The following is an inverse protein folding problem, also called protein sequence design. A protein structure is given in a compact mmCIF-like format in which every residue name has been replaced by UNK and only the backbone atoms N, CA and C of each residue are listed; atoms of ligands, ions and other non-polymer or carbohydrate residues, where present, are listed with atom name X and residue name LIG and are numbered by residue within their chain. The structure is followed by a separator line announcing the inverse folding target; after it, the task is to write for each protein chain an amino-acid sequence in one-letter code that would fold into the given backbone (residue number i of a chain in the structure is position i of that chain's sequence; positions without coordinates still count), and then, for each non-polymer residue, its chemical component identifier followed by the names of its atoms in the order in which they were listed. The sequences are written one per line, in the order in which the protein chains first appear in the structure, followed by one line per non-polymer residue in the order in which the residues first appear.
data_IF_915780299116
#
_entry.id   IF_915780299116
#
_cell.length_a   1.000
_cell.length_b   1.000
_cell.length_c   1.000
_cell.angle_alpha   90.00
_cell.angle_beta   90.00
_cell.angle_gamma   90.00
#
_symmetry.space_group_name_H-M   'P 1'
#
loop_
_entity.id
_entity.type
_entity.pdbx_description
1 polymer ?
#
# COMPACT_ATOMS: atom_id res chain seq x y z
N UNK A 1 -2.18 -14.37 13.15
CA UNK A 1 -2.92 -13.24 12.21
C UNK A 1 -2.02 -13.19 10.96
N UNK A 2 -0.54 -13.01 11.53
CA UNK A 2 0.55 -12.48 10.04
C UNK A 2 1.07 -14.07 9.59
N UNK A 3 1.22 -14.86 10.38
CA UNK A 3 1.81 -15.96 9.70
C UNK A 3 1.14 -17.19 9.03
N UNK A 4 -0.69 -16.82 9.03
CA UNK A 4 -1.54 -17.14 8.00
C UNK A 4 -1.18 -16.25 6.48
N UNK A 5 -1.34 -15.05 7.08
CA UNK A 5 -1.50 -14.45 5.79
C UNK A 5 -0.07 -14.91 4.21
N UNK A 6 1.35 -14.72 4.71
CA UNK A 6 2.88 -14.52 4.55
C UNK A 6 2.34 -16.18 4.10
N UNK A 7 1.98 -17.19 4.84
CA UNK A 7 1.82 -19.00 4.40
C UNK A 7 1.41 -19.36 3.11
N UNK A 8 0.13 -18.25 2.69
CA UNK A 8 -1.15 -18.29 1.33
C UNK A 8 -0.20 -17.79 0.26
N UNK A 9 0.44 -17.05 0.54
CA UNK A 9 1.01 -15.43 -0.80
C UNK A 9 1.59 -16.45 -1.51
N UNK A 10 2.33 -17.10 -1.56
CA UNK A 10 3.09 -18.07 -2.63
C UNK A 10 2.11 -19.48 -3.37
N UNK A 11 1.69 -19.85 -2.88
CA UNK A 11 0.57 -20.58 -3.95
C UNK A 11 -0.95 -19.81 -4.29
N UNK A 12 -1.21 -18.62 -3.73
CA UNK A 12 -1.66 -17.44 -4.18
C UNK A 12 -1.59 -17.03 -5.46
N UNK A 13 0.12 -16.62 -5.44
CA UNK A 13 0.67 -16.26 -6.96
C UNK A 13 0.91 -17.31 -7.42
N UNK A 14 1.26 -18.48 -7.53
CA UNK A 14 1.60 -19.84 -8.17
C UNK A 14 0.13 -20.45 -8.78
N UNK A 15 -1.10 -20.31 -8.22
CA UNK A 15 -2.34 -20.24 -8.79
C UNK A 15 -3.00 -18.66 -9.44
N UNK A 16 -2.26 -17.73 -9.43
CA UNK A 16 -2.82 -16.83 -10.21
C UNK A 16 -1.74 -16.43 -11.69
N UNK A 17 -0.83 -16.93 -11.30
CA UNK A 17 -0.04 -17.15 -12.61
C UNK A 17 -0.48 -18.33 -13.71
N UNK A 18 -0.73 -19.46 -12.80
CA UNK A 18 -1.62 -20.74 -13.96
C UNK A 18 -2.55 -20.68 -14.29
N UNK A 19 -3.74 -19.83 -13.39
CA UNK A 19 -5.45 -20.71 -13.34
C UNK A 19 -5.90 -19.27 -14.13
N UNK A 20 -5.31 -17.56 -14.03
CA UNK A 20 -5.81 -16.97 -14.48
C UNK A 20 -5.36 -16.25 -15.60
N UNK A 21 -5.99 -16.14 -16.90
CA UNK A 21 -5.62 -16.12 -18.51
C UNK A 21 -5.38 -14.82 -18.69
N UNK A 22 -5.97 -13.57 -17.81
CA UNK A 22 -5.81 -12.33 -18.04
C UNK A 22 -4.67 -11.71 -17.34
N UNK A 23 -3.98 -12.55 -16.14
CA UNK A 23 -2.69 -12.50 -15.66
C UNK A 23 -1.84 -12.89 -16.56
N UNK A 24 -0.82 -12.19 -17.57
CA UNK A 24 0.40 -12.53 -18.27
C UNK A 24 1.77 -12.84 -17.55
N UNK A 25 2.20 -12.05 -16.45
CA UNK A 25 3.29 -12.09 -15.48
C UNK A 25 3.01 -11.74 -14.33
N UNK A 26 4.21 -12.22 -13.29
CA UNK A 26 3.46 -11.25 -11.86
C UNK A 26 5.41 -11.56 -11.67
N UNK A 27 5.72 -10.17 -10.70
CA UNK A 27 7.23 -9.99 -10.41
C UNK A 27 7.12 -9.61 -8.71
N UNK A 28 7.61 -9.83 -7.86
CA UNK A 28 8.02 -10.02 -6.59
C UNK A 28 8.90 -8.62 -6.62
N UNK A 29 8.42 -7.64 -5.66
CA UNK A 29 9.29 -6.44 -5.77
C UNK A 29 9.41 -6.12 -4.41
N UNK A 30 10.38 -5.71 -3.99
CA UNK A 30 11.07 -5.07 -2.56
C UNK A 30 10.11 -3.48 -2.20
N UNK A 31 10.95 -3.09 -1.27
CA UNK A 31 9.87 -1.69 -1.01
C UNK A 31 10.10 -0.53 -2.04
N UNK A 32 9.46 -0.31 -2.57
CA UNK A 32 9.53 0.55 -3.78
C UNK A 32 9.05 1.96 -2.84
N UNK A 33 9.80 3.26 -3.72
CA UNK A 33 10.05 5.01 -3.37
C UNK A 33 9.18 5.17 -4.71
N UNK A 34 8.01 6.45 -3.97
CA UNK A 34 8.00 7.16 -4.91
C UNK A 34 9.08 7.75 -5.38
N UNK A 35 9.23 8.26 -7.12
CA UNK A 35 10.00 9.03 -7.49
C UNK A 35 10.08 10.61 -7.46
N UNK A 36 8.98 11.19 -6.91
CA UNK A 36 8.98 12.32 -6.52
C UNK A 36 8.80 12.97 -5.27
N UNK A 37 8.62 12.08 -4.00
CA UNK A 37 8.98 11.96 -3.09
C UNK A 37 9.99 10.52 -2.25
N UNK A 38 11.11 11.05 -1.53
CA UNK A 38 11.48 9.39 -1.10
C UNK A 38 10.89 8.42 -0.60
N UNK A 39 10.23 9.51 0.86
CA UNK A 39 9.71 9.30 2.32
C UNK A 39 8.39 8.43 2.16
N UNK A 40 7.85 8.72 0.58
CA UNK A 40 6.69 7.62 0.89
C UNK A 40 7.25 6.81 -0.21
N UNK A 41 6.85 5.56 0.04
CA UNK A 41 6.96 4.10 -0.41
C UNK A 41 5.80 3.37 -0.21
N UNK A 42 5.74 2.03 -0.61
CA UNK A 42 4.98 0.53 -0.98
C UNK A 42 5.62 -0.34 -0.80
N UNK A 43 5.01 -1.49 -0.55
CA UNK A 43 5.45 -3.16 -0.42
C UNK A 43 4.47 -3.31 -1.51
N UNK A 44 3.82 -3.64 -2.53
CA UNK A 44 3.16 -4.19 -3.21
C UNK A 44 3.14 -5.41 -2.97
N UNK A 45 2.43 -6.78 -2.75
CA UNK A 45 2.75 -8.63 -2.91
C UNK A 45 3.00 -8.55 -4.29
N UNK A 46 2.69 -7.87 -5.21
CA UNK A 46 3.58 -8.13 -6.49
C UNK A 46 3.50 -6.65 -7.67
N UNK A 47 4.00 -7.11 -8.74
CA UNK A 47 3.59 -6.39 -10.01
C UNK A 47 3.04 -7.36 -10.76
N UNK A 48 2.17 -6.69 -11.65
CA UNK A 48 1.71 -7.80 -12.59
C UNK A 48 1.54 -7.48 -13.72
N UNK A 49 1.44 -8.29 -15.02
CA UNK A 49 0.79 -7.98 -15.97
C UNK A 49 -0.56 -8.43 -16.71
N UNK A 50 -1.32 -7.56 -16.71
CA UNK A 50 -3.21 -8.06 -16.89
C UNK A 50 -3.14 -7.18 -18.48
N UNK A 51 -4.12 -8.61 -18.39
CA UNK A 51 -5.08 -7.82 -20.16
C UNK A 51 -6.07 -7.49 -19.56
N UNK A 52 -6.75 -6.09 -20.02
CA UNK A 52 -7.97 -4.91 -19.90
C UNK A 52 -8.44 -5.34 -21.14
N UNK A 53 -9.87 -4.82 -21.39
CA UNK A 53 -10.44 -4.65 -22.37
C UNK A 53 -10.59 -3.46 -23.34
N UNK A 54 -9.69 -2.47 -22.68
CA UNK A 54 -9.50 -0.85 -23.14
C UNK A 54 -8.15 -1.13 -23.56
N UNK A 55 -7.25 -2.19 -23.69
CA UNK A 55 -5.78 -1.89 -23.82
C UNK A 55 -5.15 -2.66 -25.40
N UNK A 56 -4.60 -2.94 -26.14
CA UNK A 56 -4.24 -3.87 -27.01
C UNK A 56 -3.27 -4.95 -26.48
N UNK A 57 -2.63 -4.04 -25.40
CA UNK A 57 -1.38 -4.75 -24.36
C UNK A 57 -1.17 -5.04 -23.34
N UNK A 58 -1.09 -5.84 -22.55
CA UNK A 58 -0.91 -6.38 -20.75
C UNK A 58 -0.52 -4.88 -20.75
N UNK A 59 -1.25 -4.22 -19.67
CA UNK A 59 -0.90 -3.11 -18.76
C UNK A 59 -0.15 -3.90 -17.54
N UNK A 60 0.48 -2.83 -16.73
CA UNK A 60 1.50 -2.80 -15.41
C UNK A 60 0.37 -2.53 -14.56
N UNK A 61 0.18 -3.68 -13.56
CA UNK A 61 -0.69 -3.25 -12.15
C UNK A 61 -0.03 -3.26 -10.97
N UNK A 62 0.08 -2.74 -9.52
CA UNK A 62 -0.37 -3.40 -8.62
C UNK A 62 -0.99 -4.73 -8.18
N UNK A 63 -0.47 -5.24 -7.30
CA UNK A 63 -1.17 -6.50 -7.53
C UNK A 63 -1.52 -6.49 -5.36
N UNK A 64 -2.40 -6.39 -5.34
CA UNK A 64 -2.61 -6.68 -3.62
C UNK A 64 -3.36 -7.87 -3.42
N UNK A 65 -2.87 -8.70 -2.40
CA UNK A 65 -3.52 -9.94 -2.05
C UNK A 65 -3.90 -10.21 -0.96
N UNK A 66 -5.45 -10.29 -0.23
CA UNK A 66 -5.75 -10.38 0.89
C UNK A 66 -6.76 -11.52 1.01
N UNK A 67 -5.69 -12.46 2.00
CA UNK A 67 -6.20 -13.96 2.42
C UNK A 67 -7.28 -13.23 3.26
N UNK A 68 -8.53 -13.56 3.68
CA UNK A 68 -9.58 -14.05 4.35
C UNK A 68 -9.43 -15.26 5.08
N UNK A 69 -9.77 -14.89 6.88
CA UNK A 69 -9.78 -16.23 7.56
C UNK A 69 -11.31 -16.12 8.06
N UNK A 70 -11.55 -14.82 8.45
CA UNK A 70 -13.13 -14.81 9.19
C UNK A 70 -14.32 -14.81 8.08
N UNK A 71 -15.08 -15.78 8.32
CA UNK A 71 -16.20 -15.92 7.46
C UNK A 71 -16.96 -14.94 7.77
N UNK A 72 -17.21 -14.09 8.22
CA UNK A 72 -17.80 -12.87 7.70
C UNK A 72 -17.16 -11.82 6.57
N UNK A 73 -15.84 -11.99 6.54
CA UNK A 73 -15.11 -10.89 5.51
C UNK A 73 -15.54 -12.15 4.09
N UNK A 74 -14.94 -13.71 4.72
CA UNK A 74 -15.43 -14.80 3.60
C UNK A 74 -17.05 -14.41 2.71
N UNK A 75 -17.48 -14.59 3.58
CA UNK A 75 -19.16 -14.07 2.86
C UNK A 75 -19.36 -13.16 2.66
N UNK A 76 -18.87 -11.81 2.79
CA UNK A 76 -18.93 -10.64 2.00
C UNK A 76 -18.36 -10.56 0.17
N UNK A 77 -17.07 -11.35 0.15
CA UNK A 77 -16.43 -11.35 -0.53
C UNK A 77 -17.41 -12.22 -1.73
N UNK A 78 -17.70 -13.73 -1.19
CA UNK A 78 -18.67 -14.42 -1.80
C UNK A 78 -20.12 -14.35 -2.38
N UNK A 79 -20.40 -12.99 -1.75
CA UNK A 79 -21.83 -12.22 -1.89
C UNK A 79 -21.54 -10.95 -3.18
N UNK A 80 -19.97 -10.61 -3.12
CA UNK A 80 -20.05 -9.75 -4.13
C UNK A 80 -19.32 -10.62 -5.25
N UNK A 81 -18.75 -11.79 -5.12
CA UNK A 81 -18.49 -12.82 -5.94
C UNK A 81 -19.63 -12.82 -7.12
N UNK A 82 -21.29 -13.41 -6.26
CA UNK A 82 -21.74 -13.81 -6.70
C UNK A 82 -22.33 -12.62 -7.98
N UNK A 83 -22.41 -11.04 -6.72
CA UNK A 83 -22.97 -10.29 -8.28
C UNK A 83 -22.48 -9.70 -9.05
N UNK A 84 -21.36 -9.86 -9.30
CA UNK A 84 -20.25 -9.26 -9.91
C UNK A 84 -19.42 -10.02 -11.08
N UNK A 85 -19.22 -11.15 -10.50
CA UNK A 85 -18.25 -12.36 -11.47
C UNK A 85 -17.29 -12.83 -10.42
N UNK A 86 -16.51 -13.30 -11.16
CA UNK A 86 -15.04 -14.09 -10.31
C UNK A 86 -14.20 -13.47 -10.78
N UNK A 87 -14.13 -12.30 -11.96
CA UNK A 87 -13.32 -11.60 -12.07
C UNK A 87 -14.27 -10.40 -12.60
N UNK A 88 -13.73 -8.89 -12.27
CA UNK A 88 -14.05 -7.62 -12.08
C UNK A 88 -13.55 -6.76 -12.75
N UNK A 89 -13.94 -6.00 -13.21
CA UNK A 89 -13.21 -4.57 -13.88
C UNK A 89 -14.24 -3.46 -13.11
N UNK A 90 -13.34 -2.55 -12.79
CA UNK A 90 -14.13 -1.21 -11.81
C UNK A 90 -13.37 0.08 -11.95
N UNK A 91 -13.79 0.84 -11.85
CA UNK A 91 -13.00 2.12 -11.93
C UNK A 91 -13.06 3.22 -10.32
N UNK A 92 -11.49 3.57 -10.08
CA UNK A 92 -11.56 3.87 -8.44
C UNK A 92 -12.76 5.17 -8.41
N UNK A 93 -13.41 4.78 -7.18
CA UNK A 93 -14.51 5.34 -6.49
C UNK A 93 -15.84 5.18 -6.65
N UNK A 94 -16.14 3.96 -7.94
CA UNK A 94 -17.80 3.77 -8.27
C UNK A 94 -18.19 2.57 -7.30
N UNK A 95 -19.08 2.83 -7.40
CA UNK A 95 -20.51 1.50 -6.70
C UNK A 95 -19.93 0.02 -6.83
N UNK A 96 -18.95 -0.33 -7.39
CA UNK A 96 -18.47 -1.61 -7.81
C UNK A 96 -17.73 -2.02 -7.03
N UNK A 97 -16.25 -1.17 -7.11
CA UNK A 97 -15.26 -0.95 -6.17
C UNK A 97 -15.83 -0.93 -4.69
N UNK A 98 -16.57 -0.06 -4.08
CA UNK A 98 -17.08 0.22 -2.99
C UNK A 98 -17.81 -1.25 -2.56
N UNK A 99 -18.71 -2.18 -3.43
CA UNK A 99 -19.17 -2.99 -2.99
C UNK A 99 -17.73 -4.82 -2.93
N UNK A 100 -16.68 -4.59 -3.90
CA UNK A 100 -15.97 -5.80 -4.03
C UNK A 100 -14.69 -5.60 -2.96
N UNK A 101 -14.40 -4.24 -2.92
CA UNK A 101 -13.29 -4.28 -1.79
C UNK A 101 -13.24 -3.21 -0.28
N UNK A 102 -13.18 -3.71 0.50
CA UNK A 102 -13.01 -2.78 1.83
C UNK A 102 -12.67 -1.54 1.91
N UNK A 103 -12.89 -0.70 2.24
CA UNK A 103 -12.51 0.72 2.50
C UNK A 103 -11.22 0.92 3.16
N UNK A 104 -10.52 0.09 3.89
CA UNK A 104 -9.13 0.00 4.16
C UNK A 104 -8.25 -0.21 3.38
N UNK A 105 -8.57 -1.09 2.23
CA UNK A 105 -7.96 -1.60 1.08
C UNK A 105 -7.80 -0.64 -0.43
N UNK A 106 -8.77 -0.21 -0.59
CA UNK A 106 -8.79 0.86 -1.35
C UNK A 106 -7.99 1.76 -1.38
N UNK A 107 -7.57 2.38 -0.30
CA UNK A 107 -6.20 3.45 -0.41
C UNK A 107 -4.83 2.76 -0.02
N UNK A 108 -4.90 1.68 0.18
CA UNK A 108 -3.92 0.82 0.01
C UNK A 108 -3.77 0.32 -1.72
N UNK A 109 -4.46 0.55 -2.32
CA UNK A 109 -4.45 0.08 -3.88
C UNK A 109 -3.88 1.28 -4.36
N UNK A 110 -4.68 2.77 -3.99
CA UNK A 110 -4.82 3.93 -4.96
C UNK A 110 -3.10 4.12 -4.28
N UNK A 111 -2.83 4.05 -3.22
CA UNK A 111 -1.39 4.62 -2.75
C UNK A 111 -0.14 3.88 -3.19
N UNK A 112 -0.44 2.52 -3.64
CA UNK A 112 0.10 1.73 -4.85
C UNK A 112 0.77 2.23 -5.74
N UNK A 113 -0.20 2.74 -6.78
CA UNK A 113 -0.88 3.11 -8.01
C UNK A 113 -0.21 4.88 -7.99
N UNK A 114 -0.03 5.37 -6.89
CA UNK A 114 0.85 6.54 -6.96
C UNK A 114 2.25 6.62 -6.59
N UNK A 115 2.99 5.47 -5.77
CA UNK A 115 3.61 5.20 -5.64
C UNK A 115 4.44 4.34 -7.01
N UNK A 116 4.15 3.67 -7.96
CA UNK A 116 4.32 2.70 -8.93
C UNK A 116 4.32 3.95 -10.37
N UNK A 117 3.29 4.89 -9.93
CA UNK A 117 2.90 5.20 -11.33
C UNK A 117 1.79 4.50 -12.13
N UNK A 118 1.27 3.47 -12.03
CA UNK A 118 0.37 2.40 -12.70
C UNK A 118 -0.95 3.62 -12.35
N UNK A 119 -1.57 2.86 -13.90
CA UNK A 119 -3.20 3.39 -14.02
C UNK A 119 -4.08 2.63 -13.28
N UNK A 120 -3.65 1.35 -13.15
CA UNK A 120 -4.13 -0.17 -12.54
C UNK A 120 -3.69 -0.23 -11.25
N UNK A 121 -4.74 -1.03 -10.53
CA UNK A 121 -4.22 -2.34 -9.53
C UNK A 121 -5.48 -3.24 -9.33
N UNK A 122 -4.42 -4.07 -8.98
CA UNK A 122 -5.62 -5.49 -8.78
C UNK A 122 -5.90 -5.91 -7.73
N UNK A 123 -6.89 -6.06 -7.15
CA UNK A 123 -7.07 -6.54 -5.61
C UNK A 123 -7.57 -7.99 -5.92
N UNK A 124 -6.87 -8.82 -5.53
CA UNK A 124 -7.29 -10.63 -4.87
C UNK A 124 -7.95 -10.90 -3.81
N UNK A 125 -8.85 -11.12 -3.51
CA UNK A 125 -9.44 -11.98 -1.88
C UNK A 125 -9.54 -13.49 -2.44
N UNK A 126 -8.55 -14.05 -1.34
CA UNK A 126 -8.72 -15.80 -1.16
C UNK A 126 -8.91 -15.59 0.51
N UNK A 127 -9.38 -16.63 -0.16
CA UNK A 127 -9.85 -17.57 1.39
C UNK A 127 -8.71 -19.09 1.61
N UNK A 128 -8.76 -19.38 2.85
CA UNK A 128 -8.10 -20.66 2.93
C UNK A 128 -9.32 -21.88 3.28
N UNK A 129 -9.05 -22.55 2.27
CA UNK A 129 -10.24 -23.81 1.88
C UNK A 129 -9.17 -25.08 2.37
N UNK A 130 -9.46 -25.77 3.51
CA UNK A 130 -8.06 -27.15 3.53
C UNK A 130 -7.21 -27.20 3.82
N UNK A 131 -6.37 -26.07 4.14
CA UNK A 131 -5.12 -25.29 4.31
C UNK A 131 -4.53 -24.86 2.87
N UNK A 132 -5.26 -25.04 1.98
CA UNK A 132 -5.01 -24.12 0.65
C UNK A 132 -5.74 -22.87 0.42
N UNK A 133 -4.62 -21.76 -0.39
CA UNK A 133 -5.20 -20.74 -0.24
C UNK A 133 -6.01 -20.48 -1.80
N UNK A 134 -7.26 -20.23 -2.02
CA UNK A 134 -8.47 -20.44 -3.13
C UNK A 134 -9.27 -19.25 -3.59
N UNK A 135 -8.93 -18.67 -4.53
CA UNK A 135 -9.38 -17.24 -5.26
C UNK A 135 -10.97 -17.30 -5.22
N UNK A 136 -11.28 -16.44 -4.38
CA UNK A 136 -12.91 -16.00 -4.55
C UNK A 136 -13.12 -15.17 -5.28
N UNK A 137 -12.13 -13.64 -5.47
CA UNK A 137 -12.61 -12.43 -6.43
C UNK A 137 -11.30 -12.30 -6.75
N UNK A 138 -11.65 -11.80 -7.60
CA UNK A 138 -10.29 -10.52 -8.76
C UNK A 138 -10.46 -9.39 -9.02
N UNK A 139 -10.42 -8.41 -8.45
CA UNK A 139 -10.64 -6.83 -8.87
C UNK A 139 -9.73 -6.21 -9.71
N UNK A 140 -9.61 -5.48 -11.15
CA UNK A 140 -9.23 -4.52 -11.49
C UNK A 140 -9.62 -3.62 -11.76
N UNK A 141 -8.77 -2.84 -11.17
CA UNK A 141 -9.35 -1.71 -10.91
C UNK A 141 -8.34 -0.44 -11.38
N UNK A 142 -8.85 0.54 -12.31
CA UNK A 142 -8.76 1.23 -13.25
C UNK A 142 -8.93 2.66 -12.39
N UNK A 143 -7.51 3.67 -12.13
CA UNK A 143 -7.16 4.58 -11.22
C UNK A 143 -6.91 5.47 -12.30
N UNK A 144 -8.14 6.88 -12.06
CA UNK A 144 -7.12 7.95 -13.06
C UNK A 144 -6.39 8.84 -12.47
N UNK A 145 -5.77 9.62 -13.31
CA UNK A 145 -4.84 10.47 -13.03
C UNK A 145 -5.13 11.49 -12.33
N UNK A 146 -6.53 11.99 -12.29
CA UNK A 146 -6.58 12.94 -11.67
C UNK A 146 -6.92 12.12 -10.14
N UNK A 147 -7.37 10.99 -9.93
CA UNK A 147 -7.60 10.89 -8.60
C UNK A 147 -6.49 10.65 -7.76
N UNK A 148 -5.08 9.74 -8.92
CA UNK A 148 -3.62 9.91 -8.12
C UNK A 148 -3.22 11.07 -7.88
N UNK A 149 -3.68 12.18 -8.65
CA UNK A 149 -3.08 13.59 -8.34
C UNK A 149 -3.62 14.36 -6.82
N UNK A 150 -5.06 14.23 -7.02
CA UNK A 150 -5.81 14.19 -5.98
C UNK A 150 -4.65 14.03 -4.35
N UNK A 151 -5.21 12.81 -4.36
CA UNK A 151 -4.38 11.72 -3.75
C UNK A 151 -3.42 11.94 -3.06
N UNK A 152 -2.09 12.19 -3.82
CA UNK A 152 -0.82 13.02 -3.89
C UNK A 152 -1.12 14.03 -3.33
N UNK A 153 -1.95 15.12 -3.61
CA UNK A 153 -1.77 16.78 -3.37
C UNK A 153 -1.93 16.38 -2.16
N UNK A 154 -3.17 15.76 -1.29
CA UNK A 154 -3.52 15.91 -0.05
C UNK A 154 -2.48 14.99 1.06
N UNK A 155 -1.84 13.86 0.36
CA UNK A 155 -0.72 13.24 1.67
C UNK A 155 0.28 14.08 1.68
N UNK A 156 0.82 15.35 0.25
CA UNK A 156 1.88 16.07 0.44
C UNK A 156 1.65 16.95 1.36
N UNK A 157 0.21 16.97 1.81
CA UNK A 157 0.23 18.19 2.84
C UNK A 157 0.27 17.54 4.35
N UNK A 158 0.26 16.42 4.27
CA UNK A 158 0.44 16.11 6.01
C UNK A 158 1.87 15.34 5.84
N UNK A 159 2.08 14.67 5.09
CA UNK A 159 3.85 14.52 5.09
C UNK A 159 4.61 14.99 4.95
N UNK A 160 4.77 15.85 4.28
CA UNK A 160 5.48 16.96 3.98
C UNK A 160 5.98 17.83 5.47
N UNK A 161 5.08 18.63 5.89
CA UNK A 161 5.01 18.69 7.32
C UNK A 161 5.95 18.13 8.98
N UNK A 162 5.19 16.85 8.70
CA UNK A 162 5.34 15.71 9.60
C UNK A 162 7.19 15.47 9.12
N UNK A 163 7.63 15.26 7.89
CA UNK A 163 8.94 14.62 8.16
C UNK A 163 9.57 16.07 8.24
N UNK A 164 9.42 17.38 7.79
CA UNK A 164 10.27 18.27 7.87
C UNK A 164 10.27 18.79 9.45
N UNK A 165 9.11 18.40 10.30
CA UNK A 165 10.00 18.59 11.62
C UNK A 165 10.46 17.38 12.19
N UNK A 166 10.25 16.09 11.79
CA UNK A 166 11.38 14.89 12.55
C UNK A 166 12.53 14.79 11.61
N UNK A 167 12.67 15.23 10.30
CA UNK A 167 14.25 15.35 10.07
C UNK A 167 14.71 16.83 9.56
N UNK A 168 14.09 17.47 10.37
CA UNK A 168 15.05 19.04 11.19
C UNK A 168 15.97 19.06 11.45
N UNK A 169 17.38 19.19 10.66
CA UNK A 169 18.91 18.93 10.22
C UNK A 169 19.56 19.67 12.26
N UNK A 170 18.88 21.59 12.10
CA UNK A 170 19.26 22.03 13.46
C UNK A 170 19.10 21.21 14.54
N UNK A 171 17.54 20.55 14.70
CA UNK A 171 17.21 19.63 15.79
C UNK A 171 17.82 18.39 15.74
N UNK A 172 18.09 17.94 15.18
CA UNK A 172 18.87 16.46 15.16
C UNK A 172 20.41 17.00 15.64
N UNK A 173 21.04 18.26 15.24
CA UNK A 173 22.98 18.43 15.43
C UNK A 173 22.31 18.47 16.76
N UNK A 174 21.42 18.93 16.87
CA UNK A 174 21.42 19.74 18.66
C UNK A 174 20.64 18.35 19.39
N UNK A 175 20.38 17.50 19.13
CA UNK A 175 19.89 16.18 19.80
C UNK A 175 18.72 16.44 20.82
N UNK A 176 18.19 17.53 20.73
CA UNK A 176 17.04 17.63 21.58
C UNK A 176 15.81 18.87 21.48
N UNK A 177 15.06 18.11 21.46
CA UNK A 177 13.35 19.30 21.06
C UNK A 177 13.27 20.03 22.60
N UNK A 178 13.44 21.26 21.46
CA UNK A 178 12.90 22.29 22.58
C UNK A 178 10.94 22.66 22.33
N UNK A 179 10.46 23.41 22.96
CA UNK A 179 9.01 23.63 23.17
C UNK A 179 8.30 24.59 21.47
N UNK A 180 9.39 25.05 21.34
CA UNK A 180 9.46 26.09 19.82
C UNK A 180 9.99 25.35 18.72
N UNK A 181 10.24 23.63 18.45
CA UNK A 181 10.20 23.24 17.61
C UNK A 181 8.99 22.58 17.37
N UNK A 182 8.23 22.44 18.11
CA UNK A 182 6.94 21.62 17.87
C UNK A 182 5.74 22.37 16.71
N UNK A 183 5.54 22.08 15.73
CA UNK A 183 4.52 22.77 15.37
C UNK A 183 3.14 22.67 16.01
N UNK A 184 2.27 23.45 15.71
CA UNK A 184 0.88 23.72 16.51
C UNK A 184 -0.29 22.64 16.71
N UNK A 185 -0.36 21.88 15.53
CA UNK A 185 -0.95 20.99 15.50
C UNK A 185 -0.23 19.43 16.48
N UNK A 186 0.89 19.68 16.63
CA UNK A 186 1.20 18.59 18.21
C UNK A 186 0.50 19.26 19.44
N UNK A 187 -0.40 18.46 20.00
CA UNK A 187 -0.84 18.47 21.25
C UNK A 187 0.20 18.60 22.41
N UNK A 188 -0.05 19.33 23.69
CA UNK A 188 1.09 19.48 24.96
C UNK A 188 0.83 17.44 25.41
N UNK A 189 0.18 16.57 25.38
CA UNK A 189 0.50 15.07 25.63
C UNK A 189 1.39 14.37 24.65
N UNK A 190 1.24 14.91 23.42
CA UNK A 190 2.46 14.17 22.11
C UNK A 190 3.67 14.86 22.01
N UNK A 191 3.80 16.33 22.66
CA UNK A 191 4.99 17.09 22.75
C UNK A 191 5.65 16.08 24.10
N UNK A 192 5.07 15.66 25.48
CA UNK A 192 5.81 15.19 26.29
C UNK A 192 6.22 14.14 26.12
N UNK A 193 5.29 12.89 24.83
CA UNK A 193 6.60 11.64 24.48
C UNK A 193 7.22 11.84 23.76
N UNK A 194 7.18 12.91 22.79
CA UNK A 194 7.75 12.83 21.61
C UNK A 194 9.18 13.57 22.21
N UNK A 195 9.46 14.48 23.07
CA UNK A 195 10.50 15.37 23.79
C UNK A 195 11.64 13.53 24.66
N UNK A 196 10.82 12.98 24.96
CA UNK A 196 11.46 11.47 26.01
C UNK A 196 11.85 10.80 25.00
N UNK A 197 11.58 10.82 23.53
CA UNK A 197 11.93 9.75 22.60
C UNK A 197 12.49 10.18 21.67
N UNK A 198 12.70 11.47 21.79
CA UNK A 198 13.62 12.08 20.89
C UNK A 198 15.43 12.12 20.74
N UNK A 199 15.95 12.31 21.92
CA UNK A 199 16.92 11.43 21.98
C UNK A 199 17.69 10.49 21.68
N UNK A 200 16.68 9.36 21.72
CA UNK A 200 17.31 8.31 21.18
C UNK A 200 17.17 7.81 19.46
N UNK A 201 15.85 8.38 18.99
CA UNK A 201 16.00 9.10 17.24
C UNK A 201 17.10 9.67 16.98
N UNK A 202 17.15 10.78 17.18
CA UNK A 202 18.28 11.68 17.20
C UNK A 202 19.70 10.68 17.10
N UNK A 203 20.02 10.08 18.29
CA UNK A 203 21.10 9.54 19.07
C UNK A 203 21.07 8.81 17.35
N UNK A 204 20.33 7.76 17.01
CA UNK A 204 20.72 6.53 15.92
C UNK A 204 20.49 7.57 14.52
N UNK A 205 20.01 8.58 14.44
CA UNK A 205 20.21 8.98 13.21
C UNK A 205 21.45 9.94 13.05
N UNK A 206 22.40 10.35 14.34
CA UNK A 206 23.98 10.38 14.03
C UNK A 206 24.34 9.39 13.57
N UNK A 207 24.16 8.25 14.37
CA UNK A 207 25.39 7.08 14.18
C UNK A 207 25.26 6.29 12.37
N UNK A 208 23.61 6.93 12.37
CA UNK A 208 23.92 6.51 10.25
C UNK A 208 24.52 7.27 9.79
N UNK A 209 24.70 8.97 10.00
CA UNK A 209 25.09 9.82 9.26
C UNK A 209 26.47 9.55 9.02
N UNK A 210 26.97 8.96 10.41
CA UNK A 210 28.69 8.98 10.74
C UNK A 210 28.71 7.46 9.72
N UNK A 211 28.50 6.59 9.69
CA UNK A 211 28.68 5.60 9.23
C UNK A 211 28.82 5.47 7.49
N UNK A 212 27.92 6.15 6.60
CA UNK A 212 27.67 6.50 5.50
C UNK A 212 28.51 7.60 5.23
N UNK A 213 29.24 8.43 5.81
CA UNK A 213 30.48 8.94 5.40
C UNK A 213 31.64 8.14 5.43
N UNK A 214 31.48 7.19 5.43
CA UNK A 214 33.67 6.29 5.72
C UNK A 214 33.49 5.25 4.28
N UNK A 215 32.65 5.70 3.56
CA UNK A 215 32.00 4.79 2.30
C UNK A 215 32.96 5.50 0.95
#
# INVERSE_FOLDING_TARGET
MMASGTRNENPTLDRLRSSVKCIKGIFEVGLLRWNRNHAIGVSPDAICRLVVEDAPDPVLCCLEIKTRVSESTIAKAELARKKHGHFVNCSYGDAVLNHCVPAANRSQVLHQALVTGFQHGVFVVCKLEEGQGSIVQIVAIRISTEKRDEYAKNLCKVVNPLLGFLHNEDVIARGILMDSDFPDWVTDPHRTILKTRAKLYYGHLKLISTEEGDL
#
